data_IF_586082338659
#
_entry.id   IF_586082338659
#
_cell.length_a   1.000
_cell.length_b   1.000
_cell.length_c   1.000
_cell.angle_alpha   90.00
_cell.angle_beta   90.00
_cell.angle_gamma   90.00
#
_symmetry.space_group_name_H-M   'P 1'
#
loop_
_entity.id
_entity.type
_entity.pdbx_description
1 polymer ?
#
# COMPACT_ATOMS: atom_id res chain seq x y z
N UNK A 1 -8.59 3.59 7.43
CA UNK A 1 -7.52 3.43 6.65
C UNK A 1 -6.33 3.20 6.57
N UNK A 2 -5.49 4.42 7.48
CA UNK A 2 -3.66 4.27 7.33
C UNK A 2 -3.51 2.98 8.12
N UNK A 3 -4.20 2.74 9.22
CA UNK A 3 -4.11 1.71 9.88
C UNK A 3 -4.14 0.26 9.48
N UNK A 4 -5.53 -0.11 8.58
CA UNK A 4 -5.62 -1.46 7.09
C UNK A 4 -4.73 -1.45 6.46
N UNK A 5 -4.10 -0.53 5.84
CA UNK A 5 -2.96 -0.56 4.69
C UNK A 5 -1.40 -0.86 5.14
N UNK A 6 -1.45 0.26 6.49
CA UNK A 6 -0.74 -0.35 7.05
C UNK A 6 0.11 -1.74 7.84
N UNK A 7 -1.51 -2.04 8.35
CA UNK A 7 -1.21 -3.56 8.58
C UNK A 7 -1.34 -4.97 7.72
N UNK A 8 -1.83 -4.45 6.89
CA UNK A 8 -1.92 -5.41 5.58
C UNK A 8 -0.05 -5.36 5.18
N UNK A 9 0.11 -4.27 4.76
CA UNK A 9 1.69 -4.13 4.34
C UNK A 9 2.77 -4.83 5.53
N UNK A 10 2.44 -4.13 6.85
CA UNK A 10 3.16 -5.31 8.06
C UNK A 10 3.58 -6.49 7.92
N UNK A 11 1.84 -7.16 7.66
CA UNK A 11 1.88 -8.89 7.69
C UNK A 11 3.08 -9.32 5.96
N UNK A 12 2.27 -8.71 5.07
CA UNK A 12 3.05 -9.03 3.56
C UNK A 12 5.19 -8.82 3.73
N UNK A 13 5.40 -8.04 4.82
CA UNK A 13 6.47 -7.62 5.19
C UNK A 13 7.39 -8.84 6.25
N UNK A 14 6.41 -9.68 7.02
CA UNK A 14 6.43 -9.95 8.60
C UNK A 14 7.08 -9.18 9.72
N UNK A 15 6.60 -7.76 9.77
CA UNK A 15 6.48 -6.92 10.42
C UNK A 15 5.37 -6.39 11.60
N UNK A 16 6.07 -5.67 12.48
CA UNK A 16 4.57 -4.90 13.04
C UNK A 16 4.70 -3.90 12.69
N UNK A 17 2.90 -3.26 12.61
CA UNK A 17 2.19 -1.83 11.53
C UNK A 17 3.12 -0.89 12.57
N UNK A 18 3.38 -0.82 13.71
CA UNK A 18 3.81 0.28 14.39
C UNK A 18 5.54 0.69 14.10
N UNK A 19 5.98 -0.16 13.28
CA UNK A 19 7.26 -0.39 13.12
C UNK A 19 7.44 0.15 11.38
N UNK A 20 6.63 0.71 10.46
CA UNK A 20 6.32 1.08 9.32
C UNK A 20 6.22 2.61 9.82
N UNK A 21 5.92 3.52 9.55
CA UNK A 21 5.91 4.51 9.77
C UNK A 21 5.72 5.21 8.15
N UNK A 22 4.88 6.15 7.96
CA UNK A 22 4.02 6.56 6.87
C UNK A 22 4.88 6.93 5.95
N UNK A 23 6.47 7.50 6.50
CA UNK A 23 7.82 7.71 5.92
C UNK A 23 8.56 6.80 5.16
N UNK A 24 8.12 5.49 5.41
CA UNK A 24 8.93 4.69 4.76
C UNK A 24 8.76 3.76 3.26
N UNK A 25 9.80 3.85 2.61
CA UNK A 25 10.01 4.20 1.13
C UNK A 25 9.99 2.49 0.62
N UNK A 26 9.15 2.55 -0.18
CA UNK A 26 8.71 1.05 -0.16
C UNK A 26 9.75 0.11 -0.61
N UNK A 27 10.50 0.68 -2.16
CA UNK A 27 11.46 0.40 -2.88
C UNK A 27 12.42 0.38 -2.15
N UNK A 28 12.83 1.46 -1.56
CA UNK A 28 14.25 1.60 -0.74
C UNK A 28 14.15 1.24 0.37
N UNK A 29 13.45 1.09 1.52
CA UNK A 29 13.15 0.50 2.78
C UNK A 29 12.57 -1.22 2.81
N UNK A 30 11.97 -1.25 2.04
CA UNK A 30 11.50 -2.39 2.16
C UNK A 30 11.60 -3.44 1.09
N UNK A 31 12.46 -3.28 0.07
CA UNK A 31 13.03 -3.59 -1.09
C UNK A 31 11.53 -4.36 -2.15
N UNK A 32 10.80 -3.50 -1.84
CA UNK A 32 9.36 -4.23 -3.09
C UNK A 32 9.94 -3.19 -4.59
N UNK A 33 9.23 -4.18 -5.35
CA UNK A 33 9.02 -4.22 -6.96
C UNK A 33 8.10 -4.05 -7.30
N UNK A 34 7.67 -3.92 -9.01
CA UNK A 34 6.60 -3.97 -9.31
C UNK A 34 5.19 -4.64 -9.26
N UNK A 35 6.11 -6.17 -8.84
CA UNK A 35 5.01 -7.18 -8.61
C UNK A 35 4.81 -7.20 -7.03
N UNK A 36 5.62 -6.81 -5.78
CA UNK A 36 5.19 -6.72 -4.77
C UNK A 36 4.06 -5.34 -4.70
N UNK A 37 4.40 -4.42 -5.74
CA UNK A 37 3.27 -3.33 -5.22
C UNK A 37 2.07 -3.96 -5.69
N UNK A 38 1.39 -4.72 -6.96
CA UNK A 38 0.90 -5.30 -6.90
C UNK A 38 0.30 -5.98 -6.09
N UNK A 39 1.02 -6.96 -5.97
CA UNK A 39 0.52 -7.81 -4.36
C UNK A 39 -0.07 -7.40 -3.45
N UNK A 40 0.59 -6.28 -2.75
CA UNK A 40 0.09 -5.35 -1.28
C UNK A 40 -1.15 -4.71 -1.97
N UNK A 41 -1.46 -4.32 -3.23
CA UNK A 41 -2.86 -3.82 -3.47
C UNK A 41 -4.21 -5.15 -3.59
N UNK A 42 -3.81 -5.84 -4.33
CA UNK A 42 -4.45 -6.96 -4.50
C UNK A 42 -4.99 -7.60 -3.23
N UNK A 43 -4.48 -7.52 -2.32
CA UNK A 43 -4.37 -8.21 -0.45
C UNK A 43 -5.05 -6.71 0.20
N UNK A 44 -4.69 -5.53 -0.40
CA UNK A 44 -5.83 -4.51 0.42
C UNK A 44 -7.38 -4.66 -0.61
N UNK A 45 -7.35 -4.83 -2.00
CA UNK A 45 -9.13 -5.03 -2.59
C UNK A 45 -9.55 -6.27 -1.83
N UNK A 46 -8.95 -7.45 -1.72
CA UNK A 46 -9.34 -8.20 -0.67
C UNK A 46 -10.08 -8.31 0.63
N UNK A 47 -9.30 -7.11 1.26
CA UNK A 47 -9.53 -6.75 2.58
C UNK A 47 -10.47 -6.08 2.78
N UNK A 48 -10.42 -5.09 2.01
CA UNK A 48 -11.63 -3.75 1.71
C UNK A 48 -12.84 -4.32 0.86
N UNK A 49 -12.83 -5.12 0.06
CA UNK A 49 -13.72 -5.59 -0.93
C UNK A 49 -14.01 -4.56 -1.64
N UNK A 50 -12.79 -4.12 -2.41
CA UNK A 50 -13.07 -2.65 -3.69
C UNK A 50 -11.77 -3.51 -4.31
N UNK A 51 -11.47 -3.00 -6.07
CA UNK A 51 -11.14 -3.07 -6.75
C UNK A 51 -10.42 -2.10 -7.39
N UNK A 52 -9.02 -1.69 -7.83
CA UNK A 52 -8.21 -0.89 -8.29
C UNK A 52 -8.08 -1.23 -9.66
N UNK A 53 -8.04 0.10 -10.46
CA UNK A 53 -7.82 0.18 -11.84
C UNK A 53 -6.47 0.22 -12.04
N UNK A 54 -5.41 -0.82 -12.44
CA UNK A 54 -3.92 -0.55 -12.67
C UNK A 54 -3.63 0.15 -13.63
N UNK A 55 -4.15 0.69 -14.60
CA UNK A 55 -4.19 2.10 -15.32
C UNK A 55 -4.15 3.31 -14.86
N UNK A 56 -4.85 3.54 -13.36
CA UNK A 56 -4.84 4.69 -12.90
C UNK A 56 -3.22 4.56 -12.18
N UNK A 57 -2.69 3.66 -12.17
CA UNK A 57 -1.38 4.03 -11.37
C UNK A 57 -0.31 4.88 -11.93
N UNK A 58 -0.10 6.27 -11.52
CA UNK A 58 0.67 7.09 -12.48
C UNK A 58 2.01 6.54 -11.67
N UNK A 59 3.03 7.30 -12.32
CA UNK A 59 4.56 6.36 -11.98
C UNK A 59 4.66 7.54 -10.45
N UNK A 60 5.08 6.90 -9.49
CA UNK A 60 5.60 7.55 -8.10
C UNK A 60 4.36 7.34 -7.02
N UNK A 61 2.97 6.97 -7.63
CA UNK A 61 2.29 6.90 -6.79
C UNK A 61 2.22 5.48 -5.53
N UNK A 62 3.26 5.12 -5.65
CA UNK A 62 3.76 3.98 -4.95
C UNK A 62 5.55 4.24 -3.99
N UNK A 63 5.50 5.60 -3.79
CA UNK A 63 6.90 5.99 -3.43
C UNK A 63 7.39 5.41 -1.71
N UNK A 64 5.80 5.55 -0.92
CA UNK A 64 5.93 5.68 0.58
C UNK A 64 4.54 4.87 1.14
N UNK A 65 4.79 4.67 2.19
CA UNK A 65 3.12 4.14 2.94
C UNK A 65 2.33 5.18 2.59
N UNK A 66 2.76 5.94 3.17
CA UNK A 66 1.58 7.37 3.27
C UNK A 66 1.44 7.30 1.54
N UNK A 67 1.73 7.19 0.67
CA UNK A 67 1.23 7.75 -0.83
C UNK A 67 0.45 6.42 -1.39
N UNK A 68 0.95 5.20 -0.57
CA UNK A 68 -0.43 3.79 -0.65
C UNK A 68 -1.54 4.43 -0.47
N UNK A 69 -1.63 4.82 1.07
CA UNK A 69 -2.81 5.29 1.88
C UNK A 69 -3.20 6.35 1.31
N UNK A 70 -2.79 7.50 0.59
CA UNK A 70 -3.27 7.83 -0.11
C UNK A 70 -4.22 7.96 -1.30
N UNK A 71 -3.69 6.84 -1.94
CA UNK A 71 -4.38 6.68 -3.17
C UNK A 71 -5.33 5.71 -2.73
N UNK A 72 -5.40 4.52 -1.88
CA UNK A 72 -6.23 4.13 -1.15
C UNK A 72 -7.63 4.96 -1.06
N UNK A 73 -7.41 5.71 -0.20
CA UNK A 73 -8.49 6.72 0.11
C UNK A 73 -9.22 7.68 -0.74
N UNK A 74 -8.37 7.99 -1.84
CA UNK A 74 -8.65 8.87 -2.95
C UNK A 74 -9.75 7.84 -3.79
N UNK A 75 -9.81 6.16 -3.55
CA UNK A 75 -10.20 5.87 -4.22
C UNK A 75 -11.73 5.53 -3.84
N UNK A 76 -11.50 5.11 -2.57
CA UNK A 76 -12.79 4.96 -1.17
C UNK A 76 -14.12 5.95 -1.47
N UNK A 77 -13.86 7.35 -1.89
CA UNK A 77 -14.42 8.27 -1.98
C UNK A 77 -15.09 8.86 -0.34
N UNK A 78 -14.08 7.82 0.84
CA UNK A 78 -14.55 8.33 2.22
C UNK A 78 -13.90 9.98 2.66
#
# INVERSE_FOLDING_TARGET
MTAEVTGTLARMVGREPDSLPPSTRLVQDLDFDSTSVLELLMAVEAELGIEFDPDTFGPGSFETVESVVAYVRRHLKV
#
